data_IF_642898214902
#
_entry.id   IF_642898214902
#
_cell.length_a   1.000
_cell.length_b   1.000
_cell.length_c   1.000
_cell.angle_alpha   90.00
_cell.angle_beta   90.00
_cell.angle_gamma   90.00
#
_symmetry.space_group_name_H-M   'P 1'
#
loop_
_entity.id
_entity.type
_entity.pdbx_description
1 polymer ?
#
# COMPACT_ATOMS: atom_id res chain seq x y z
N UNK A 1 5.51 -2.87 -15.79
CA UNK A 1 6.16 -3.76 -14.92
C UNK A 1 5.62 -4.02 -13.80
N UNK A 2 4.28 -4.99 -13.46
CA UNK A 2 3.80 -5.34 -11.99
C UNK A 2 4.17 -5.89 -11.20
N UNK A 3 4.12 -5.27 -10.04
CA UNK A 3 4.78 -5.22 -8.68
C UNK A 3 4.24 -6.03 -7.78
N UNK A 4 4.50 -6.83 -6.51
CA UNK A 4 4.09 -7.82 -6.30
C UNK A 4 4.50 -6.93 -4.18
N UNK A 5 3.29 -6.25 -3.21
CA UNK A 5 3.93 -5.93 -2.15
C UNK A 5 3.09 -6.47 -1.07
N UNK A 6 3.96 -8.02 -0.49
CA UNK A 6 3.21 -8.61 0.53
C UNK A 6 3.13 -7.92 1.39
N UNK A 7 1.68 -7.77 2.12
CA UNK A 7 1.38 -7.09 3.17
C UNK A 7 1.75 -8.06 4.59
N UNK A 8 2.76 -7.64 5.14
CA UNK A 8 2.79 -8.39 6.62
C UNK A 8 2.01 -7.98 7.60
N UNK A 9 1.04 -7.76 7.24
CA UNK A 9 -0.33 -7.81 8.17
C UNK A 9 -0.83 -9.05 8.45
N UNK A 10 -0.59 -10.11 7.37
CA UNK A 10 -1.27 -11.48 7.63
C UNK A 10 0.19 -12.33 7.84
N UNK A 11 1.55 -12.43 8.21
CA UNK A 11 2.62 -13.02 8.62
C UNK A 11 2.42 -13.04 10.11
N UNK A 12 2.82 -13.83 10.44
CA UNK A 12 3.10 -14.74 11.77
C UNK A 12 4.19 -13.46 12.35
N UNK A 13 3.22 -12.28 13.80
CA UNK A 13 4.05 -11.94 14.08
C UNK A 13 4.87 -11.91 15.33
N UNK A 14 4.54 -13.16 16.12
CA UNK A 14 6.23 -13.92 16.42
C UNK A 14 7.46 -14.01 15.68
N UNK A 15 7.23 -13.76 14.17
CA UNK A 15 8.29 -14.49 13.25
C UNK A 15 8.27 -13.73 12.00
N UNK A 16 7.70 -12.43 12.42
CA UNK A 16 7.74 -11.13 11.29
C UNK A 16 9.31 -10.99 10.62
N UNK A 17 10.58 -10.87 11.76
CA UNK A 17 11.87 -10.96 10.85
C UNK A 17 12.03 -11.86 9.77
N UNK A 18 12.09 -13.19 10.53
CA UNK A 18 11.91 -14.29 9.37
C UNK A 18 11.28 -13.98 8.12
N UNK A 19 9.91 -13.83 8.27
CA UNK A 19 8.99 -13.77 7.00
C UNK A 19 9.40 -12.33 5.82
N UNK A 20 9.84 -11.42 6.47
CA UNK A 20 10.57 -10.60 5.59
C UNK A 20 11.72 -10.75 4.61
N UNK A 21 12.38 -11.29 5.71
CA UNK A 21 13.97 -11.61 5.30
C UNK A 21 13.69 -12.70 3.73
N UNK A 22 12.93 -13.88 3.50
CA UNK A 22 12.51 -14.30 2.89
C UNK A 22 11.69 -13.94 1.41
N UNK A 23 11.13 -12.67 1.77
CA UNK A 23 10.31 -11.98 0.68
C UNK A 23 11.11 -11.71 -0.77
N UNK A 24 12.08 -11.13 -0.87
CA UNK A 24 12.99 -11.04 -1.61
C UNK A 24 13.49 -12.60 -2.46
N UNK A 25 14.30 -13.21 -2.04
CA UNK A 25 14.18 -14.47 -2.05
C UNK A 25 12.92 -15.45 -3.28
N UNK A 26 11.82 -14.54 -2.94
CA UNK A 26 10.53 -15.08 -3.12
C UNK A 26 9.68 -14.36 -4.24
N UNK A 27 10.57 -13.46 -4.43
CA UNK A 27 10.15 -12.37 -6.18
C UNK A 27 9.08 -11.50 -5.55
N UNK A 28 9.16 -10.89 -4.33
CA UNK A 28 8.43 -9.60 -3.61
C UNK A 28 9.28 -8.21 -4.19
N UNK A 29 8.67 -7.22 -4.71
CA UNK A 29 8.85 -6.10 -5.10
C UNK A 29 8.98 -5.44 -4.45
N UNK A 30 8.04 -5.57 -3.11
CA UNK A 30 8.06 -4.29 -1.74
C UNK A 30 7.97 -5.10 -0.68
N UNK A 31 7.85 -4.19 0.90
CA UNK A 31 7.43 -4.89 1.72
C UNK A 31 6.33 -3.78 2.53
N UNK A 32 5.09 -4.59 2.27
CA UNK A 32 3.73 -3.50 2.66
C UNK A 32 3.20 -3.82 4.05
N UNK A 33 3.14 -2.47 4.38
CA UNK A 33 3.26 -2.11 5.99
C UNK A 33 2.19 -1.42 6.49
N UNK A 34 1.23 -2.39 6.88
CA UNK A 34 0.26 -1.58 7.43
C UNK A 34 0.18 -1.02 8.39
N UNK A 35 -0.33 0.38 9.16
CA UNK A 35 -0.14 0.91 10.44
C UNK A 35 -1.62 1.35 10.60
N UNK A 36 -1.89 0.89 11.91
CA UNK A 36 -3.42 1.20 12.56
C UNK A 36 -3.15 1.64 13.77
N UNK A 37 -3.87 2.51 13.99
CA UNK A 37 -3.52 3.12 15.59
C UNK A 37 -5.21 3.09 16.45
N UNK A 38 -6.19 1.98 15.74
CA UNK A 38 -7.35 2.41 16.73
C UNK A 38 -8.56 3.19 16.70
N UNK A 39 -8.00 4.54 16.26
CA UNK A 39 -8.95 5.57 15.68
C UNK A 39 -9.60 5.53 14.50
N UNK A 40 -8.58 5.65 13.53
CA UNK A 40 -9.12 5.59 12.05
C UNK A 40 -9.51 4.29 11.47
N UNK A 41 -9.35 3.43 11.87
CA UNK A 41 -9.77 2.18 11.83
C UNK A 41 -9.71 1.06 13.26
N UNK A 42 -10.80 0.46 13.20
CA UNK A 42 -11.28 -0.55 14.76
C UNK A 42 -10.01 -1.52 15.11
N UNK A 43 -8.83 -1.03 14.95
CA UNK A 43 -7.50 -2.05 15.17
C UNK A 43 -6.20 -1.51 15.20
N UNK A 44 -5.54 -2.02 16.08
CA UNK A 44 -3.99 -1.60 16.20
C UNK A 44 -3.17 -2.80 15.53
N UNK A 45 -2.43 -2.08 15.15
CA UNK A 45 -1.06 -2.81 14.49
C UNK A 45 0.24 -2.51 15.08
N UNK A 46 1.27 -2.02 14.41
CA UNK A 46 2.37 -1.96 14.57
C UNK A 46 2.88 -0.66 14.27
N UNK A 47 4.01 -0.16 14.73
CA UNK A 47 4.36 1.19 14.43
C UNK A 47 6.18 1.45 14.02
N UNK A 48 6.47 2.64 14.26
CA UNK A 48 7.80 2.96 13.73
C UNK A 48 8.84 2.03 14.02
N UNK A 49 8.78 1.58 15.16
CA UNK A 49 9.83 0.83 15.96
C UNK A 49 10.09 -0.60 15.54
N UNK A 50 9.12 -1.08 14.93
CA UNK A 50 8.63 -2.96 14.19
C UNK A 50 9.20 -1.86 12.05
N UNK A 51 8.99 -1.22 11.98
CA UNK A 51 9.75 -0.75 10.52
C UNK A 51 11.11 -0.83 10.46
N UNK A 52 11.65 -0.09 12.09
CA UNK A 52 12.93 0.17 12.30
C UNK A 52 13.69 -1.36 12.39
N UNK A 53 13.21 -2.61 12.95
CA UNK A 53 13.86 -3.47 13.68
C UNK A 53 13.79 -4.44 12.12
N UNK A 54 12.88 -4.33 11.65
CA UNK A 54 12.95 -4.90 10.08
C UNK A 54 13.70 -4.21 8.60
N UNK A 55 14.16 -3.20 9.11
CA UNK A 55 14.72 -2.45 7.97
C UNK A 55 16.15 -3.23 7.93
N UNK A 56 16.82 -3.53 8.89
CA UNK A 56 18.53 -4.21 8.24
C UNK A 56 17.75 -5.84 7.59
N UNK A 57 16.66 -6.39 7.54
CA UNK A 57 16.40 -7.95 7.53
C UNK A 57 16.18 -7.77 5.92
N UNK A 58 15.92 -6.64 4.76
CA UNK A 58 15.17 -6.74 3.76
C UNK A 58 16.16 -5.65 3.08
N UNK A 59 16.81 -5.81 1.87
CA UNK A 59 16.81 -3.95 1.16
C UNK A 59 15.64 -3.95 -0.14
N UNK A 60 14.24 -4.50 0.18
CA UNK A 60 13.27 -4.13 -0.64
C UNK A 60 13.05 -3.05 -0.02
N UNK A 61 12.24 -1.79 -0.60
CA UNK A 61 11.58 -0.55 -0.29
C UNK A 61 10.35 -1.37 0.72
N UNK A 62 10.03 -0.40 1.70
CA UNK A 62 9.34 -0.61 2.66
C UNK A 62 8.32 0.49 2.12
N UNK A 63 7.14 -0.14 2.21
CA UNK A 63 5.76 1.21 1.78
C UNK A 63 5.27 0.99 2.66
N UNK A 64 4.95 2.19 3.50
CA UNK A 64 3.80 2.06 4.66
C UNK A 64 2.56 2.71 4.76
N UNK A 65 1.77 1.63 4.69
CA UNK A 65 0.25 2.81 4.98
C UNK A 65 0.12 3.10 6.03
N UNK A 66 -0.46 4.28 5.80
CA UNK A 66 -0.87 5.06 7.41
C UNK A 66 -2.22 4.54 7.31
N UNK A 67 -2.88 4.05 8.46
CA UNK A 67 -4.30 3.71 8.47
C UNK A 67 -4.43 4.89 9.56
N UNK A 68 -4.21 5.88 10.03
CA UNK A 68 -4.25 6.67 11.31
C UNK A 68 -4.75 8.11 11.02
N UNK A 69 -5.48 8.36 12.24
CA UNK A 69 -6.02 9.59 11.83
C UNK A 69 -5.23 10.66 11.67
N UNK A 70 -3.90 11.12 12.38
CA UNK A 70 -3.14 12.41 11.73
C UNK A 70 -1.64 12.22 11.31
N UNK A 71 -1.86 11.50 10.24
CA UNK A 71 -0.60 10.94 9.46
C UNK A 71 0.44 12.15 9.02
N UNK A 72 0.55 13.13 9.36
CA UNK A 72 1.81 14.13 9.15
C UNK A 72 2.57 13.83 10.62
N UNK A 73 2.63 13.60 11.78
CA UNK A 73 2.73 13.05 13.19
C UNK A 73 3.71 12.26 12.76
N UNK A 74 3.36 11.02 12.36
CA UNK A 74 4.51 9.99 11.86
C UNK A 74 5.52 10.04 10.53
N UNK A 75 5.27 11.32 9.40
CA UNK A 75 6.20 11.10 8.24
C UNK A 75 7.88 11.04 9.24
N UNK A 76 7.90 11.70 10.05
CA UNK A 76 9.68 12.04 10.59
C UNK A 76 9.90 10.67 11.35
N UNK A 77 9.24 9.90 12.25
CA UNK A 77 9.37 9.04 12.69
C UNK A 77 9.62 7.75 11.99
N UNK A 78 8.99 7.16 10.39
CA UNK A 78 8.92 6.67 9.55
C UNK A 78 10.14 7.05 9.16
N UNK A 79 10.40 7.84 8.20
CA UNK A 79 11.46 8.36 7.84
C UNK A 79 12.64 7.85 8.58
N UNK A 80 12.68 8.08 9.73
CA UNK A 80 14.30 7.38 10.70
C UNK A 80 13.58 5.89 11.05
N UNK A 81 12.71 4.99 10.99
CA UNK A 81 12.91 3.81 10.81
C UNK A 81 13.08 3.26 9.70
N UNK A 82 13.59 4.32 8.41
CA UNK A 82 13.65 3.14 7.21
C UNK A 82 12.51 3.58 6.22
N UNK A 83 11.26 3.75 6.38
CA UNK A 83 10.53 3.58 5.14
C UNK A 83 11.04 4.70 3.90
N UNK A 84 10.93 3.80 3.03
CA UNK A 84 10.95 4.33 2.00
C UNK A 84 9.59 5.10 0.93
N UNK A 85 8.44 4.68 1.01
CA UNK A 85 7.20 4.94 0.61
C UNK A 85 6.35 5.34 1.84
N UNK A 86 5.59 6.28 1.98
CA UNK A 86 4.71 6.38 2.67
C UNK A 86 3.18 6.80 2.12
N UNK A 87 2.01 6.47 2.48
CA UNK A 87 1.03 6.75 2.19
C UNK A 87 -0.38 6.96 3.18
N UNK A 88 -0.91 8.43 2.52
CA UNK A 88 -2.02 8.80 3.49
C UNK A 88 -3.28 8.78 3.13
N UNK A 89 -4.38 8.50 3.82
CA UNK A 89 -5.66 8.68 3.56
C UNK A 89 -6.03 9.78 2.92
N UNK A 90 -6.88 10.44 2.05
CA UNK A 90 -7.83 11.27 2.07
C UNK A 90 -8.62 11.55 3.05
N UNK A 91 -9.41 10.73 3.72
CA UNK A 91 -10.24 10.30 4.67
C UNK A 91 -9.89 10.85 6.15
N UNK A 92 -8.88 10.90 6.10
CA UNK A 92 -7.64 11.16 7.72
C UNK A 92 -8.20 13.02 7.92
N UNK A 93 -7.68 12.99 9.44
CA UNK A 93 -8.03 14.00 9.87
C UNK A 93 -7.18 15.44 9.11
N UNK A 94 -6.15 15.08 7.88
CA UNK A 94 -5.30 15.48 7.41
C UNK A 94 -5.80 16.66 6.97
N UNK A 95 -6.07 17.96 7.09
CA UNK A 95 -6.61 19.43 6.46
C UNK A 95 -5.94 19.65 5.24
N UNK A 96 -4.49 19.48 5.31
CA UNK A 96 -3.79 20.27 3.98
C UNK A 96 -3.03 19.02 3.15
N UNK A 97 -3.59 17.89 2.51
CA UNK A 97 -2.83 16.79 2.21
C UNK A 97 -1.90 17.21 0.96
N UNK A 98 -1.70 17.98 0.32
CA UNK A 98 -1.24 18.91 -0.62
C UNK A 98 0.60 18.76 0.13
N UNK A 99 0.61 19.70 1.41
CA UNK A 99 1.39 20.04 2.56
C UNK A 99 2.17 18.62 3.05
N UNK A 100 1.17 17.67 3.12
CA UNK A 100 1.60 16.17 3.72
C UNK A 100 2.67 15.49 2.68
N UNK A 101 2.13 15.34 1.13
CA UNK A 101 2.70 15.11 1.13
C UNK A 101 4.41 15.89 0.37
N UNK A 102 4.02 17.09 -0.06
CA UNK A 102 5.68 17.77 0.59
C UNK A 102 6.38 17.58 1.51
N UNK A 103 5.71 17.11 2.62
CA UNK A 103 6.27 17.04 3.59
C UNK A 103 7.34 15.25 3.60
N UNK A 104 6.75 14.87 2.92
CA UNK A 104 6.65 13.19 2.77
C UNK A 104 8.16 13.57 1.88
N UNK A 105 8.43 14.18 0.64
CA UNK A 105 8.95 14.32 -0.78
C UNK A 105 10.36 15.12 0.58
N UNK A 106 10.05 15.79 1.09
CA UNK A 106 11.33 16.97 2.21
C UNK A 106 11.71 15.56 2.67
N UNK A 107 11.07 14.35 3.31
CA UNK A 107 11.88 13.60 4.35
C UNK A 107 12.62 12.58 3.20
N UNK A 108 12.31 12.79 2.11
CA UNK A 108 13.14 11.97 1.12
C UNK A 108 12.45 10.56 0.86
N UNK A 109 11.26 10.48 1.17
CA UNK A 109 10.72 9.13 0.77
C UNK A 109 9.45 9.93 -0.46
N UNK A 110 9.02 8.04 -1.03
CA UNK A 110 8.12 8.65 -2.19
C UNK A 110 6.72 8.77 -1.41
N UNK A 111 5.83 9.56 -1.70
CA UNK A 111 4.67 10.39 -1.52
C UNK A 111 3.85 9.69 -1.94
N UNK A 112 2.29 8.52 -1.66
CA UNK A 112 0.78 8.58 -1.86
C UNK A 112 -0.38 9.05 -1.34
N UNK A 113 -1.16 9.15 -2.00
CA UNK A 113 -2.58 8.81 -1.67
C UNK A 113 -3.77 7.84 -1.45
N UNK A 114 -4.32 7.68 -0.12
CA UNK A 114 -4.90 6.34 0.06
C UNK A 114 -6.32 6.54 -0.30
N UNK A 115 -7.51 5.64 -0.93
CA UNK A 115 -8.80 6.45 -1.28
C UNK A 115 -9.56 4.66 -0.51
N UNK A 116 -10.44 5.31 0.18
CA UNK A 116 -11.95 4.13 0.76
C UNK A 116 -12.51 3.54 -0.56
N UNK A 117 -12.93 2.41 -0.57
CA UNK A 117 -13.84 2.09 -1.33
C UNK A 117 -15.09 3.24 -1.48
N UNK A 118 -15.56 3.65 -0.91
CA UNK A 118 -16.59 4.15 -1.05
C UNK A 118 -16.44 6.13 -1.56
N UNK A 119 -15.25 6.41 -1.20
CA UNK A 119 -14.58 7.99 -1.88
C UNK A 119 -14.47 7.75 -3.25
N UNK A 120 -14.75 8.80 -3.61
CA UNK A 120 -14.66 9.07 -5.27
C UNK A 120 -12.73 9.49 -5.76
N UNK A 121 -12.40 9.12 -6.89
CA UNK A 121 -10.89 9.72 -7.16
C UNK A 121 -10.67 11.17 -7.48
N UNK A 122 -11.83 12.07 -7.69
CA UNK A 122 -11.98 13.24 -7.66
C UNK A 122 -11.56 14.04 -6.21
N UNK A 123 -11.52 13.04 -5.13
CA UNK A 123 -10.31 13.79 -3.96
C UNK A 123 -9.05 13.72 -4.33
N UNK A 124 -8.48 12.95 -5.23
CA UNK A 124 -6.66 13.03 -5.38
C UNK A 124 -6.25 13.53 -7.01
N UNK A 125 -7.54 13.66 -7.55
CA UNK A 125 -7.00 14.08 -8.94
C UNK A 125 -6.19 15.25 -9.53
N UNK A 126 -6.30 16.24 -8.36
CA UNK A 126 -5.54 17.60 -8.76
C UNK A 126 -4.00 17.20 -8.02
N UNK A 127 -3.87 15.94 -7.17
CA UNK A 127 -2.47 15.89 -6.10
C UNK A 127 -1.90 14.60 -7.03
N UNK A 128 -2.42 14.35 -8.17
CA UNK A 128 -1.47 13.41 -8.91
C UNK A 128 -0.31 14.22 -9.41
N UNK A 129 0.24 15.23 -9.86
CA UNK A 129 1.52 15.48 -9.76
C UNK A 129 2.74 15.24 -9.34
N UNK A 130 1.74 15.16 -7.53
CA UNK A 130 2.66 15.55 -6.24
C UNK A 130 2.52 13.98 -5.85
N UNK A 131 2.00 12.74 -6.64
CA UNK A 131 1.85 11.29 -6.45
C UNK A 131 2.52 10.62 -7.04
N UNK A 132 3.93 9.79 -6.08
CA UNK A 132 4.43 8.97 -6.76
C UNK A 132 3.36 7.64 -7.00
N UNK A 133 2.41 7.64 -5.91
CA UNK A 133 1.20 6.36 -5.96
C UNK A 133 -0.12 6.76 -5.78
N UNK A 134 -0.95 6.37 -5.95
CA UNK A 134 -2.25 6.05 -5.19
C UNK A 134 -2.81 4.91 -5.17
N UNK A 135 -3.32 4.57 -3.81
CA UNK A 135 -3.81 3.24 -3.51
C UNK A 135 -5.14 3.65 -3.59
N UNK A 136 -5.49 2.44 -3.71
CA UNK A 136 -7.10 2.20 -3.95
C UNK A 136 -7.37 1.08 -3.08
N UNK A 137 -8.31 1.49 -1.90
CA UNK A 137 -8.55 0.44 -1.56
C UNK A 137 -9.54 -0.78 -1.64
N UNK A 138 -9.50 -1.94 -1.98
CA UNK A 138 -10.76 -2.78 -2.54
C UNK A 138 -11.26 -3.55 -1.51
N UNK A 139 -10.99 -3.19 -0.36
CA UNK A 139 -12.04 -3.66 1.03
C UNK A 139 -11.68 -2.63 1.75
N UNK A 140 -12.96 -2.58 3.08
CA UNK A 140 -12.88 -1.51 4.09
C UNK A 140 -11.53 -1.80 4.84
N UNK A 141 -10.76 -0.60 5.03
CA UNK A 141 -9.71 -0.98 6.08
C UNK A 141 -9.90 -1.24 7.49
N UNK A 142 -9.13 -1.66 7.72
CA UNK A 142 -8.56 -2.15 9.10
C UNK A 142 -8.50 -3.96 10.09
N UNK A 143 -8.94 -4.61 8.64
CA UNK A 143 -8.37 -5.94 8.72
C UNK A 143 -8.05 -6.61 7.79
N UNK A 144 -6.81 -7.37 7.56
CA UNK A 144 -7.00 -8.64 6.38
C UNK A 144 -7.48 -9.77 6.21
N UNK A 145 -7.72 -10.20 4.74
CA UNK A 145 -8.50 -11.55 4.43
C UNK A 145 -10.02 -11.40 3.78
N UNK A 146 -10.08 -9.95 3.88
CA UNK A 146 -11.59 -9.99 3.13
C UNK A 146 -12.01 -9.90 2.08
N UNK A 147 -12.57 -9.87 1.18
CA UNK A 147 -13.44 -10.05 -0.13
C UNK A 147 -13.10 -9.52 -0.58
N UNK A 148 -12.46 -9.06 -1.80
CA UNK A 148 -12.76 -7.78 -2.55
C UNK A 148 -13.88 -7.47 -3.61
N UNK A 149 -13.79 -5.89 -3.37
CA UNK A 149 -14.69 -5.47 -3.49
C UNK A 149 -15.11 -5.03 -5.41
N UNK A 150 -15.89 -5.20 -6.37
CA UNK A 150 -15.43 -5.31 -7.91
C UNK A 150 -15.65 -4.33 -8.21
N UNK A 151 -16.49 -2.95 -7.54
CA UNK A 151 -16.54 -1.84 -7.93
C UNK A 151 -15.13 -1.11 -8.23
N UNK A 152 -14.35 -1.45 -7.22
CA UNK A 152 -13.05 -1.06 -7.09
C UNK A 152 -12.29 -0.96 -8.53
N UNK A 153 -12.46 -2.19 -9.87
CA UNK A 153 -11.87 -2.07 -10.86
C UNK A 153 -12.40 -0.88 -11.55
N UNK A 154 -13.78 -0.34 -11.94
CA UNK A 154 -14.35 0.89 -12.20
C UNK A 154 -13.26 2.43 -11.57
N UNK A 155 -12.63 2.30 -10.78
CA UNK A 155 -12.06 3.48 -9.77
C UNK A 155 -10.67 3.06 -10.82
N UNK A 156 -10.07 2.08 -11.09
CA UNK A 156 -8.75 1.64 -11.46
C UNK A 156 -8.63 2.34 -12.35
N UNK A 157 -9.97 2.07 -13.28
CA UNK A 157 -9.71 2.28 -15.02
C UNK A 157 -10.24 4.49 -15.41
N UNK A 158 -11.01 4.53 -14.11
CA UNK A 158 -11.18 5.78 -14.43
C UNK A 158 -9.82 6.87 -13.63
N UNK A 159 -9.03 6.40 -12.95
CA UNK A 159 -7.63 6.90 -12.52
C UNK A 159 -6.49 6.24 -13.01
N UNK A 160 -6.58 5.55 -14.33
CA UNK A 160 -5.65 5.46 -14.73
C UNK A 160 -5.90 6.48 -16.15
N UNK A 161 -7.22 6.36 -16.26
CA UNK A 161 -7.06 7.60 -17.63
C UNK A 161 -6.79 8.78 -17.13
N UNK A 162 -7.13 9.12 -15.96
CA UNK A 162 -6.84 10.74 -15.66
C UNK A 162 -5.38 10.98 -15.37
N UNK A 163 -4.61 9.48 -14.89
CA UNK A 163 -3.03 9.81 -14.44
C UNK A 163 -2.72 10.13 -16.11
N UNK A 164 -3.03 9.00 -17.02
CA UNK A 164 -2.57 9.16 -18.54
C UNK A 164 -2.80 10.63 -19.04
N UNK A 165 -3.96 11.03 -19.47
CA UNK A 165 -4.62 12.21 -19.81
C UNK A 165 -3.56 13.67 -19.07
N UNK A 166 -3.24 13.54 -18.47
CA UNK A 166 -2.02 14.41 -17.29
C UNK A 166 -0.54 14.04 -17.51
N UNK A 167 -0.53 12.76 -18.02
CA UNK A 167 1.17 12.67 -18.76
C UNK A 167 1.78 12.20 -16.95
N UNK A 168 1.15 11.94 -16.05
CA UNK A 168 1.75 11.43 -14.52
C UNK A 168 2.19 9.98 -14.97
N UNK A 169 3.57 9.89 -14.31
CA UNK A 169 3.98 8.72 -13.94
C UNK A 169 3.73 7.93 -12.70
N UNK A 170 2.67 8.60 -11.77
CA UNK A 170 2.28 7.96 -10.55
C UNK A 170 1.46 6.15 -10.55
N UNK A 171 1.65 5.94 -10.13
CA UNK A 171 1.37 3.87 -9.65
C UNK A 171 0.07 3.73 -9.21
N UNK A 172 -0.55 2.93 -9.79
CA UNK A 172 -1.90 2.38 -9.27
C UNK A 172 -1.17 1.42 -8.61
N UNK A 173 -1.70 1.48 -6.90
CA UNK A 173 -1.73 0.20 -5.53
C UNK A 173 -2.92 0.26 -5.96
N UNK A 174 -3.22 -1.63 -5.65
CA UNK A 174 -4.87 -1.76 -4.76
C UNK A 174 -4.35 -2.71 -3.42
N UNK A 175 -4.97 -2.47 -2.47
CA UNK A 175 -4.85 -3.46 -1.37
C UNK A 175 -6.23 -3.85 -0.96
N UNK A 176 -6.52 -5.57 -0.78
CA UNK A 176 -7.59 -5.83 -0.42
C UNK A 176 -8.01 -7.11 -1.24
N UNK A 177 -8.03 -8.14 -1.13
CA UNK A 177 -8.54 -9.20 -1.35
C UNK A 177 -7.99 -10.09 -2.67
N UNK A 178 -6.82 -9.49 -2.74
CA UNK A 178 -6.03 -9.46 -4.51
C UNK A 178 -5.57 -11.10 -4.07
N UNK A 179 -5.77 -11.36 -4.64
CA UNK A 179 -5.56 -13.24 -5.45
C UNK A 179 -5.34 -13.43 -6.89
N UNK A 180 -4.82 -14.72 -7.42
CA UNK A 180 -4.79 -14.95 -8.61
C UNK A 180 -5.80 -13.96 -9.99
N UNK A 181 -6.80 -14.76 -9.32
CA UNK A 181 -8.59 -14.19 -10.92
C UNK A 181 -8.35 -12.64 -10.23
N UNK A 182 -8.28 -11.66 -8.94
CA UNK A 182 -8.90 -10.35 -8.89
C UNK A 182 -7.28 -9.69 -9.04
N UNK A 183 -6.01 -10.29 -9.49
CA UNK A 183 -5.27 -9.71 -9.65
C UNK A 183 -4.70 -9.35 -11.07
N UNK A 184 -5.31 -10.27 -12.05
CA UNK A 184 -5.52 -10.32 -13.91
C UNK A 184 -6.71 -8.60 -13.88
N UNK A 185 -7.25 -8.82 -13.46
CA UNK A 185 -8.66 -8.40 -13.81
C UNK A 185 -8.46 -6.76 -13.48
N UNK A 186 -7.12 -6.64 -11.91
CA UNK A 186 -6.68 -5.16 -11.77
C UNK A 186 -5.98 -4.67 -12.64
N UNK A 187 -4.72 -5.56 -12.88
CA UNK A 187 -4.07 -5.20 -13.57
C UNK A 187 -4.54 -4.95 -15.25
N UNK A 188 -5.57 -5.51 -16.01
CA UNK A 188 -6.33 -5.43 -16.99
C UNK A 188 -6.69 -3.42 -16.71
N UNK A 189 -7.65 -3.27 -15.68
CA UNK A 189 -7.88 -2.47 -15.24
C UNK A 189 -6.83 -1.00 -15.12
N UNK A 190 -5.57 -1.86 -15.08
CA UNK A 190 -4.49 -0.37 -15.10
C UNK A 190 -3.87 -0.35 -13.81
N UNK A 191 -3.83 -1.25 -13.01
CA UNK A 191 -3.10 -1.44 -11.92
C UNK A 191 -1.37 -1.61 -12.05
N UNK A 192 -0.59 -1.62 -11.04
CA UNK A 192 0.76 -1.19 -11.19
C UNK A 192 1.18 -1.96 -10.20
N UNK A 193 0.88 -1.94 -8.73
CA UNK A 193 1.43 -2.61 -7.66
C UNK A 193 0.33 -3.40 -6.70
N UNK A 194 0.28 -4.64 -6.46
CA UNK A 194 -0.82 -4.90 -5.76
C UNK A 194 -0.41 -5.44 -4.67
N UNK A 195 -0.83 -5.26 -3.26
CA UNK A 195 -0.87 -5.59 -2.08
C UNK A 195 -1.42 -6.76 -1.66
N UNK A 196 -0.75 -8.05 -1.44
CA UNK A 196 -1.27 -9.75 -1.13
C UNK A 196 -1.26 -9.92 0.06
N UNK A 197 -1.58 -9.88 1.10
CA UNK A 197 -1.79 -10.54 2.71
C UNK A 197 -1.54 -11.79 2.67
N UNK A 198 -3.14 -12.62 3.05
CA UNK A 198 -3.33 -13.82 3.31
C UNK A 198 -2.81 -14.57 1.80
N UNK A 199 -3.28 -13.98 0.51
CA UNK A 199 -2.86 -14.89 -0.26
C UNK A 199 -1.43 -15.38 -0.48
N UNK A 200 -0.12 -14.26 -0.03
CA UNK A 200 1.04 -14.83 -0.23
C UNK A 200 1.28 -15.72 1.09
N UNK A 201 0.64 -14.97 1.96
CA UNK A 201 1.52 -15.73 3.21
C UNK A 201 0.57 -17.11 3.92
N UNK A 202 -0.02 -17.36 3.51
CA UNK A 202 -0.98 -19.14 3.57
C UNK A 202 -0.85 -19.88 2.81
N UNK A 203 -0.48 -19.39 1.09
CA UNK A 203 0.44 -20.19 0.46
C UNK A 203 1.19 -21.52 0.80
N UNK A 204 0.93 -22.61 0.20
CA UNK A 204 2.01 -23.35 0.76
C UNK A 204 3.16 -23.14 0.18
N UNK A 205 3.38 -22.73 -1.48
CA UNK A 205 4.70 -22.05 -2.16
C UNK A 205 4.49 -20.53 -1.96
N UNK A 206 4.91 -19.83 -1.26
CA UNK A 206 4.67 -18.15 -1.66
C UNK A 206 5.57 -17.37 -2.49
N UNK A 207 6.28 -18.04 -3.60
CA UNK A 207 7.00 -17.83 -4.29
C UNK A 207 6.35 -18.13 -5.72
N UNK A 208 5.98 -19.05 -5.85
CA UNK A 208 4.68 -19.66 -6.86
C UNK A 208 3.36 -18.79 -6.86
N UNK A 209 2.68 -18.47 -5.58
CA UNK A 209 1.68 -17.81 -5.49
C UNK A 209 2.26 -16.04 -5.95
N UNK A 210 3.43 -15.43 -5.74
CA UNK A 210 3.86 -14.16 -6.13
C UNK A 210 3.92 -14.02 -7.69
N UNK A 211 4.71 -15.16 -8.25
CA UNK A 211 4.62 -15.28 -9.57
C UNK A 211 3.46 -15.23 -10.00
N UNK A 212 2.18 -16.01 -9.52
CA UNK A 212 0.73 -16.20 -10.32
C UNK A 212 -0.07 -15.08 -9.92
N UNK A 213 0.77 -13.97 -9.16
CA UNK A 213 -0.05 -12.85 -8.96
C UNK A 213 0.65 -11.69 -9.96
N UNK A 214 1.25 -11.86 -10.16
CA UNK A 214 2.11 -10.84 -11.78
C UNK A 214 1.41 -10.96 -12.82
N UNK A 215 1.07 -12.44 -13.35
CA UNK A 215 0.05 -12.65 -14.40
C UNK A 215 1.37 -13.60 -15.48
#
# INVERSE_FOLDING_TARGET
MIKIAPSILSANFAAMGEAVEKLKAQGADWVHFDVMDGNFVPNITFGPDMCKALRPLTDLPIDVHLMVEHPSEWIEPFKKAGADILTVHVESAEHHLHRALQSIHAAGMKAGVVLNPATPIGACVHLLPECDLVLLMSVNPGFGGQSFIPETLRKIRALRSEIDARGCDTLIEIDGGVNPETAKRCIEAGANVLVAGSAVFKAPDPAEMIRALRG
#
